data_IF_606828541921
#
_entry.id   IF_606828541921
#
_cell.length_a   1.000
_cell.length_b   1.000
_cell.length_c   1.000
_cell.angle_alpha   90.00
_cell.angle_beta   90.00
_cell.angle_gamma   90.00
#
_symmetry.space_group_name_H-M   'P 1'
#
loop_
_entity.id
_entity.type
_entity.pdbx_description
1 polymer ?
#
# COMPACT_ATOMS: atom_id res chain seq x y z
N UNK A 1 19.06 -4.88 -8.68
CA UNK A 1 19.40 -5.34 -7.62
C UNK A 1 19.57 -4.33 -6.07
N UNK A 2 20.23 -3.40 -6.66
CA UNK A 2 20.80 -2.13 -5.98
C UNK A 2 19.36 -1.99 -5.25
N UNK A 3 17.85 -1.80 -5.91
CA UNK A 3 17.07 -1.21 -4.88
C UNK A 3 16.53 -2.28 -3.51
N UNK A 4 16.82 -3.12 -4.33
CA UNK A 4 16.56 -4.47 -2.91
C UNK A 4 17.42 -4.38 -2.02
N UNK A 5 18.67 -4.40 -1.67
CA UNK A 5 20.00 -4.06 -1.33
C UNK A 5 19.81 -3.05 -0.47
N UNK A 6 19.49 -1.62 -1.34
CA UNK A 6 19.71 -0.45 -0.19
C UNK A 6 18.48 0.17 0.30
N UNK A 7 17.23 -0.40 -0.04
CA UNK A 7 15.85 0.49 0.90
C UNK A 7 15.37 -1.21 1.08
N UNK A 8 15.40 -2.34 0.61
CA UNK A 8 14.04 -3.25 1.17
C UNK A 8 15.32 -4.38 2.51
N UNK A 9 16.30 -4.46 2.27
CA UNK A 9 16.70 -4.78 3.76
C UNK A 9 17.16 -3.89 4.44
N UNK A 10 17.35 -3.26 4.00
CA UNK A 10 17.34 -1.63 5.61
C UNK A 10 15.92 -1.84 5.75
N UNK A 11 15.11 -1.58 5.82
CA UNK A 11 13.30 -1.59 5.50
C UNK A 11 12.79 -2.98 6.45
N UNK A 12 13.22 -3.60 6.04
CA UNK A 12 13.52 -5.50 6.63
C UNK A 12 13.96 -4.87 8.21
N UNK A 13 15.29 -4.91 8.26
CA UNK A 13 15.56 -4.62 9.92
C UNK A 13 15.02 -3.52 10.48
N UNK A 14 14.67 -2.38 10.27
CA UNK A 14 13.92 -1.85 10.41
C UNK A 14 12.19 -2.51 11.51
N UNK A 15 11.60 -3.12 10.21
CA UNK A 15 10.63 -3.57 10.67
C UNK A 15 10.19 -5.10 11.40
N UNK A 16 10.97 -5.52 11.40
CA UNK A 16 11.57 -7.02 11.81
C UNK A 16 12.05 -7.64 12.99
N UNK A 17 12.53 -8.24 14.04
CA UNK A 17 13.12 -8.27 14.60
C UNK A 17 14.19 -9.13 13.97
N UNK A 18 15.69 -9.45 14.35
CA UNK A 18 16.97 -10.27 13.26
C UNK A 18 16.39 -11.64 13.20
N UNK A 19 15.26 -12.19 14.29
CA UNK A 19 15.21 -13.73 14.62
C UNK A 19 13.58 -13.97 14.09
N UNK A 20 12.55 -13.15 13.52
CA UNK A 20 11.76 -13.07 12.69
C UNK A 20 11.88 -13.39 11.40
N UNK A 21 11.06 -14.55 10.64
CA UNK A 21 10.67 -14.93 9.22
C UNK A 21 9.83 -13.89 8.62
N UNK A 22 10.23 -13.02 7.97
CA UNK A 22 9.86 -12.40 6.65
C UNK A 22 9.15 -13.13 5.15
N UNK A 23 8.53 -12.66 4.77
CA UNK A 23 7.88 -12.62 3.25
C UNK A 23 7.95 -11.65 2.48
N UNK A 24 8.76 -11.64 1.27
CA UNK A 24 9.02 -10.49 0.59
C UNK A 24 7.89 -10.82 -0.62
N UNK A 25 6.88 -10.00 -0.75
CA UNK A 25 5.77 -9.92 -1.39
C UNK A 25 5.92 -8.78 -2.69
N UNK A 26 5.95 -9.14 -3.54
CA UNK A 26 5.93 -8.00 -5.22
C UNK A 26 4.71 -8.61 -5.89
N UNK A 27 4.20 -7.64 -6.72
CA UNK A 27 3.18 -8.36 -8.26
C UNK A 27 3.89 -8.28 -9.38
N UNK A 28 3.70 -9.07 -10.25
CA UNK A 28 3.90 -8.99 -11.44
C UNK A 28 2.44 -8.13 -12.34
N UNK A 29 1.18 -7.18 -12.09
CA UNK A 29 0.22 -7.08 -12.40
C UNK A 29 0.21 -5.64 -13.14
N UNK A 30 -0.65 -5.53 -13.87
CA UNK A 30 -1.33 -4.27 -14.30
C UNK A 30 -2.80 -4.07 -13.92
N UNK A 31 -3.06 -4.65 -12.53
CA UNK A 31 -4.02 -4.82 -11.47
C UNK A 31 -5.01 -3.56 -11.03
N UNK A 32 -4.26 -2.14 -11.51
CA UNK A 32 -4.29 -1.43 -10.84
C UNK A 32 -5.76 0.03 -11.35
N UNK A 33 -6.35 -0.79 -12.05
CA UNK A 33 -7.69 -0.61 -13.19
C UNK A 33 -9.17 -0.86 -12.34
N UNK A 34 -9.31 -2.08 -11.35
CA UNK A 34 -10.23 -2.40 -10.95
C UNK A 34 -11.07 -2.11 -10.12
N UNK A 35 -12.69 -0.93 -10.67
CA UNK A 35 -12.85 -0.59 -9.97
C UNK A 35 -13.30 -0.67 -8.43
N UNK A 36 -13.63 -1.67 -8.07
CA UNK A 36 -13.52 -2.41 -6.67
C UNK A 36 -12.47 -1.68 -5.68
N UNK A 37 -11.25 -1.94 -6.41
CA UNK A 37 -10.17 -1.44 -5.96
C UNK A 37 -10.07 -0.34 -5.81
N UNK A 38 -10.75 0.78 -6.44
CA UNK A 38 -10.88 2.36 -6.90
C UNK A 38 -11.41 2.91 -5.32
N UNK A 39 -12.52 2.05 -5.22
CA UNK A 39 -13.70 2.86 -4.59
C UNK A 39 -13.11 2.39 -2.74
N UNK A 40 -12.57 1.39 -2.82
CA UNK A 40 -11.87 0.49 -1.46
C UNK A 40 -10.98 1.52 -1.44
N UNK A 41 -10.01 1.90 -1.98
CA UNK A 41 -9.30 2.72 -1.74
C UNK A 41 -9.55 4.14 -1.12
N UNK A 42 -11.06 4.62 -1.89
CA UNK A 42 -11.17 5.90 -1.94
C UNK A 42 -12.51 5.82 -0.44
N UNK A 43 -12.92 4.53 0.44
CA UNK A 43 -13.47 4.74 1.21
C UNK A 43 -12.49 4.37 2.67
N UNK A 44 -11.72 3.66 2.68
CA UNK A 44 -10.31 3.72 3.23
C UNK A 44 -9.22 4.51 4.01
N UNK A 45 -9.33 5.51 2.92
CA UNK A 45 -8.10 6.49 2.48
C UNK A 45 -6.89 6.35 2.45
N UNK A 46 -6.32 5.26 1.88
CA UNK A 46 -5.66 4.25 2.34
C UNK A 46 -4.16 5.28 0.83
N UNK A 47 -4.40 5.03 -0.27
CA UNK A 47 -3.49 6.01 -1.38
C UNK A 47 -4.47 7.21 -1.61
N UNK A 48 -5.67 7.57 -1.48
CA UNK A 48 -6.31 8.58 -1.73
C UNK A 48 -6.02 9.50 -0.13
N UNK A 49 -5.57 9.12 0.96
CA UNK A 49 -5.14 10.56 1.59
C UNK A 49 -3.89 11.19 0.94
N UNK A 50 -2.68 10.21 0.62
CA UNK A 50 -1.63 10.67 0.02
C UNK A 50 -1.60 11.83 -1.29
N UNK A 51 -2.60 11.15 -2.24
CA UNK A 51 -3.01 11.28 -3.17
C UNK A 51 -3.80 12.89 -3.65
N UNK A 52 -4.71 12.89 -2.58
CA UNK A 52 -5.84 14.33 -2.19
C UNK A 52 -4.87 15.02 -1.73
N UNK A 53 -3.68 15.11 -0.71
CA UNK A 53 -3.26 15.95 -0.32
C UNK A 53 -2.36 16.58 -1.25
N UNK A 54 -1.61 16.00 -2.11
CA UNK A 54 -0.53 15.81 -3.18
C UNK A 54 -1.56 17.09 -4.19
N UNK A 55 -2.87 16.83 -4.39
CA UNK A 55 -3.37 17.22 -5.41
C UNK A 55 -4.14 18.78 -5.29
N UNK A 56 -3.88 18.93 -3.65
CA UNK A 56 -4.73 20.36 -2.72
C UNK A 56 -3.38 21.12 -2.63
N UNK A 57 -2.08 20.32 -2.51
CA UNK A 57 -0.84 21.01 -2.44
C UNK A 57 0.02 21.70 -4.01
N UNK A 58 0.00 23.18 -3.11
CA UNK A 58 0.90 23.79 -4.59
C UNK A 58 2.28 23.51 -4.65
N UNK A 59 3.01 22.68 -5.48
CA UNK A 59 4.13 22.50 -5.79
C UNK A 59 4.52 23.32 -6.71
N UNK A 60 5.63 23.02 -6.04
CA UNK A 60 6.48 24.57 -6.93
C UNK A 60 7.95 24.08 -7.55
N UNK A 61 8.37 22.80 -7.51
CA UNK A 61 9.50 22.03 -8.09
C UNK A 61 9.06 20.56 -8.11
N UNK A 62 10.15 19.77 -8.45
CA UNK A 62 10.28 18.21 -8.20
C UNK A 62 10.89 17.88 -6.92
N UNK A 63 11.99 18.80 -6.35
CA UNK A 63 12.62 18.32 -5.06
C UNK A 63 11.45 19.15 -3.80
N UNK A 64 10.26 20.37 -4.53
CA UNK A 64 9.58 20.12 -3.00
C UNK A 64 8.30 19.33 -3.37
N UNK A 65 8.02 18.51 -4.55
CA UNK A 65 7.55 17.54 -4.74
C UNK A 65 7.90 16.32 -4.07
N UNK A 66 9.23 15.99 -3.86
CA UNK A 66 9.54 14.73 -3.10
C UNK A 66 9.39 15.37 -1.52
N UNK A 67 9.90 16.63 -1.41
CA UNK A 67 10.10 16.50 0.08
C UNK A 67 8.58 16.63 0.45
N UNK A 68 7.57 16.62 0.02
CA UNK A 68 5.75 16.58 0.62
C UNK A 68 5.81 14.97 0.09
N UNK A 69 5.98 14.19 -0.44
CA UNK A 69 5.62 13.17 -0.47
C UNK A 69 6.33 12.27 0.23
N UNK A 70 7.42 12.61 0.62
CA UNK A 70 8.23 11.81 1.90
C UNK A 70 7.68 12.31 3.30
N UNK A 71 7.14 13.48 3.84
CA UNK A 71 6.75 13.63 4.78
C UNK A 71 5.31 13.35 5.07
N UNK A 72 4.53 13.26 3.96
CA UNK A 72 3.07 12.42 3.84
C UNK A 72 3.26 11.01 4.21
N UNK A 73 4.53 10.40 3.54
CA UNK A 73 4.50 8.82 3.73
C UNK A 73 4.92 8.64 5.01
N UNK A 74 5.84 9.51 5.75
CA UNK A 74 5.85 9.12 7.35
C UNK A 74 4.72 9.63 8.34
N UNK A 75 3.62 10.19 7.95
CA UNK A 75 2.66 10.54 8.57
C UNK A 75 1.34 9.31 8.38
N UNK A 76 1.87 8.51 7.49
CA UNK A 76 0.93 7.19 6.91
C UNK A 76 0.60 6.39 8.37
N UNK A 77 -0.50 5.99 8.96
CA UNK A 77 -0.80 5.55 9.75
C UNK A 77 -0.54 4.11 10.02
N UNK A 78 0.45 3.51 10.67
CA UNK A 78 0.90 1.78 10.49
C UNK A 78 -0.70 0.84 11.03
N UNK A 79 -1.28 0.85 11.81
CA UNK A 79 -2.87 0.51 12.12
C UNK A 79 -3.28 0.75 10.42
N UNK A 80 -3.50 0.87 9.78
CA UNK A 80 -3.73 1.04 8.67
C UNK A 80 -3.37 -0.11 7.15
N UNK A 81 -1.81 -0.03 7.92
CA UNK A 81 -1.20 -0.91 6.93
C UNK A 81 -1.23 -2.37 7.72
N UNK A 82 -1.46 -2.82 8.87
CA UNK A 82 -1.44 -4.13 9.75
C UNK A 82 -3.09 -4.53 9.38
N UNK A 83 -4.45 -3.59 9.30
CA UNK A 83 -5.51 -4.04 8.71
C UNK A 83 -5.70 -4.38 7.25
N UNK A 84 -5.15 -3.90 6.34
CA UNK A 84 -4.77 -4.70 5.22
C UNK A 84 -3.51 -5.44 5.09
N UNK A 85 -3.05 -6.30 5.71
CA UNK A 85 -2.45 -7.37 5.78
C UNK A 85 -3.22 -8.50 6.67
N UNK A 86 -4.04 -8.32 7.56
CA UNK A 86 -4.91 -9.18 8.51
C UNK A 86 -6.02 -9.01 7.52
N UNK A 87 -6.66 -8.61 6.44
CA UNK A 87 -7.75 -8.90 5.81
C UNK A 87 -6.61 -9.80 4.42
N UNK A 88 -6.05 -9.49 4.23
CA UNK A 88 -5.51 -10.63 2.91
C UNK A 88 -6.16 -12.24 3.31
N UNK A 89 -6.24 -12.94 4.13
CA UNK A 89 -6.71 -14.58 4.09
C UNK A 89 -8.11 -14.13 3.70
N UNK A 90 -9.49 -13.28 3.95
CA UNK A 90 -10.39 -12.80 3.89
C UNK A 90 -10.60 -12.53 2.29
N UNK A 91 -9.74 -11.92 1.78
CA UNK A 91 -9.75 -11.35 0.25
C UNK A 91 -9.63 -12.66 -0.59
N UNK A 92 -8.07 -13.21 0.06
CA UNK A 92 -8.14 -14.99 -1.01
C UNK A 92 -8.85 -15.62 -0.84
N UNK A 93 -9.97 -15.96 0.04
CA UNK A 93 -10.85 -16.79 0.28
C UNK A 93 -12.17 -16.26 -0.53
N UNK A 94 -12.59 -15.09 -0.46
CA UNK A 94 -13.43 -14.28 -1.43
C UNK A 94 -12.82 -14.22 -2.84
N UNK A 95 -12.35 -14.04 -3.13
CA UNK A 95 -11.27 -14.74 -4.86
C UNK A 95 -11.29 -15.92 -4.92
N UNK A 96 -11.57 -16.26 -4.64
CA UNK A 96 -11.38 -18.14 -4.63
C UNK A 96 -13.14 -18.08 -5.05
N UNK A 97 -14.09 -18.00 -3.95
CA UNK A 97 -15.57 -18.23 -4.43
C UNK A 97 -15.73 -17.50 -5.45
N UNK A 98 -15.35 -16.33 -5.78
CA UNK A 98 -15.93 -15.86 -7.24
C UNK A 98 -14.74 -16.18 -8.24
N UNK A 99 -13.88 -17.44 -7.98
CA UNK A 99 -13.57 -17.82 -8.92
C UNK A 99 -12.17 -16.83 -9.76
N UNK A 100 -11.52 -16.02 -9.45
CA UNK A 100 -11.15 -15.22 -9.17
C UNK A 100 -11.56 -13.77 -10.19
N UNK A 101 -13.17 -13.63 -9.76
CA UNK A 101 -13.89 -12.48 -9.86
C UNK A 101 -13.81 -11.23 -9.22
N UNK A 102 -14.09 -10.27 -9.59
CA UNK A 102 -14.18 -9.06 -8.91
C UNK A 102 -14.88 -9.23 -7.12
N UNK A 103 -13.96 -8.94 -6.18
CA UNK A 103 -14.22 -8.66 -5.15
C UNK A 103 -15.31 -7.27 -4.28
N UNK A 104 -15.77 -7.49 -3.36
CA UNK A 104 -16.97 -6.30 -3.24
C UNK A 104 -15.70 -5.59 -1.88
N UNK A 105 -15.92 -4.62 -1.69
CA UNK A 105 -15.53 -3.13 -1.25
C UNK A 105 -15.07 -3.97 0.39
N UNK A 106 -16.43 -4.35 1.19
CA UNK A 106 -16.76 -4.66 2.43
C UNK A 106 -15.70 -5.43 3.41
N UNK A 107 -14.90 -6.41 2.40
CA UNK A 107 -13.89 -7.07 2.69
C UNK A 107 -12.89 -6.98 3.49
N UNK A 108 -12.75 -5.90 4.15
CA UNK A 108 -10.85 -4.85 4.62
C UNK A 108 -11.86 -4.69 5.69
#
# INVERSE_FOLDING_TARGET
>A
METMENHLLPSAEIFFDQDQDWIFQQDEASSHTAHSVRNWFQEKQIPSYIDHKMVNTKITSVEHLKSVLFDEWLKFPSDVVKNMIESMPIRVAECIKAKGGHLKSNMI
#
